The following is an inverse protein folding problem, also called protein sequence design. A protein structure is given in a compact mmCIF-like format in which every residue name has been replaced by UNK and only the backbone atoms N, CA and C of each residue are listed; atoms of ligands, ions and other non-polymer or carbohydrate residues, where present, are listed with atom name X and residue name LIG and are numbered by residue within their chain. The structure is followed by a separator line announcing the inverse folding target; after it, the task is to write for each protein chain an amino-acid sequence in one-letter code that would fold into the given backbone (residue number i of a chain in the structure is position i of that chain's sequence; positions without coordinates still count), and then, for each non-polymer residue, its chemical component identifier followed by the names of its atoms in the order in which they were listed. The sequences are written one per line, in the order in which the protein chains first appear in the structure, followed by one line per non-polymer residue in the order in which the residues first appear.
data_IF_208540568032
#
_entry.id   IF_208540568032
#
_cell.length_a   1.000
_cell.length_b   1.000
_cell.length_c   1.000
_cell.angle_alpha   90.00
_cell.angle_beta   90.00
_cell.angle_gamma   90.00
#
_symmetry.space_group_name_H-M   'P 1'
#
loop_
_entity.id
_entity.type
_entity.pdbx_description
1 polymer ?
#
# COMPACT_ATOMS: atom_id res chain seq x y z
N UNK A 1 -4.59 -47.71 -45.79
CA UNK A 1 -2.79 -47.16 -46.20
C UNK A 1 -2.69 -46.52 -44.59
N UNK A 2 -1.42 -47.34 -43.81
CA UNK A 2 -0.65 -47.83 -43.41
C UNK A 2 0.95 -46.81 -44.15
N UNK A 3 1.56 -46.56 -42.63
CA UNK A 3 3.19 -46.30 -42.89
C UNK A 3 3.41 -45.08 -41.44
N UNK A 4 3.16 -45.93 -40.04
CA UNK A 4 5.02 -46.29 -39.53
C UNK A 4 5.90 -45.24 -40.48
N UNK A 5 6.94 -44.94 -39.85
CA UNK A 5 8.20 -45.00 -39.43
C UNK A 5 8.71 -44.27 -38.65
N UNK A 6 9.79 -44.55 -37.60
CA UNK A 6 10.49 -44.15 -36.94
C UNK A 6 11.29 -43.06 -36.11
N UNK A 7 11.25 -42.52 -35.12
CA UNK A 7 12.82 -42.83 -34.39
C UNK A 7 14.10 -42.74 -34.49
N UNK A 8 14.60 -41.46 -33.85
CA UNK A 8 15.65 -41.51 -32.67
C UNK A 8 16.09 -40.00 -32.38
N UNK A 9 15.94 -39.95 -31.03
CA UNK A 9 17.31 -39.96 -30.46
C UNK A 9 17.87 -38.95 -29.93
N UNK A 10 17.77 -38.34 -28.34
CA UNK A 10 18.44 -38.42 -27.64
C UNK A 10 19.40 -36.78 -27.89
N UNK A 11 18.83 -35.70 -27.17
CA UNK A 11 20.46 -34.50 -27.13
C UNK A 11 20.31 -34.04 -25.81
N UNK A 12 20.47 -35.03 -24.80
CA UNK A 12 20.49 -34.74 -23.60
C UNK A 12 21.71 -33.05 -22.80
N UNK A 13 21.38 -31.96 -22.93
CA UNK A 13 21.38 -31.04 -22.52
C UNK A 13 22.16 -30.46 -21.02
N UNK A 14 23.63 -31.16 -20.95
CA UNK A 14 23.80 -31.08 -19.46
C UNK A 14 24.37 -30.01 -19.41
N UNK A 15 23.44 -29.13 -18.76
CA UNK A 15 23.66 -28.08 -18.12
C UNK A 15 24.45 -27.93 -16.66
N UNK A 16 25.61 -27.95 -16.97
CA UNK A 16 26.91 -27.58 -15.83
C UNK A 16 25.99 -27.18 -14.56
N UNK A 17 26.38 -27.88 -13.37
CA UNK A 17 25.74 -26.86 -12.12
C UNK A 17 27.18 -26.20 -11.76
N UNK A 18 26.45 -24.88 -11.26
CA UNK A 18 27.38 -23.76 -10.92
C UNK A 18 27.19 -24.14 -9.08
N UNK A 19 28.10 -24.74 -8.39
CA UNK A 19 28.53 -24.90 -7.29
C UNK A 19 29.11 -23.34 -6.60
N UNK A 20 28.63 -22.85 -6.46
CA UNK A 20 28.88 -21.76 -5.34
C UNK A 20 29.58 -21.90 -3.84
N UNK A 21 30.26 -22.26 -3.67
CA UNK A 21 31.38 -22.37 -2.51
C UNK A 21 31.28 -21.06 -1.66
N UNK A 22 29.75 -20.94 -0.59
CA UNK A 22 30.38 -20.05 0.22
C UNK A 22 30.92 -20.56 1.31
N UNK A 23 31.97 -19.63 1.77
CA UNK A 23 33.01 -19.54 2.52
C UNK A 23 32.15 -18.76 3.89
N UNK A 24 31.86 -19.42 4.46
CA UNK A 24 31.58 -18.88 5.89
C UNK A 24 32.47 -18.19 7.13
N UNK A 25 32.71 -16.86 6.63
CA UNK A 25 33.17 -15.82 8.03
C UNK A 25 32.45 -16.10 8.84
N UNK A 26 32.75 -16.46 10.33
CA UNK A 26 32.18 -15.93 11.39
C UNK A 26 32.12 -14.87 12.19
N UNK A 27 31.25 -13.83 11.42
CA UNK A 27 31.08 -12.35 12.39
C UNK A 27 30.65 -12.75 13.70
N UNK A 28 31.55 -12.20 14.93
CA UNK A 28 31.00 -11.83 16.24
C UNK A 28 29.75 -11.29 16.32
N UNK A 29 28.91 -12.30 17.13
CA UNK A 29 27.09 -11.50 17.82
C UNK A 29 27.80 -10.26 18.20
N UNK A 30 27.44 -9.21 17.92
CA UNK A 30 27.39 -8.56 19.12
C UNK A 30 25.73 -7.42 18.87
N UNK A 31 25.47 -7.02 20.03
CA UNK A 31 24.34 -6.37 19.79
C UNK A 31 23.14 -6.50 19.69
N UNK A 32 21.75 -7.20 20.67
CA UNK A 32 20.70 -6.54 20.96
C UNK A 32 20.28 -5.46 20.43
N UNK A 33 19.20 -5.32 19.37
CA UNK A 33 18.88 -4.13 18.66
C UNK A 33 18.29 -4.00 20.20
N UNK A 34 18.74 -2.76 21.09
CA UNK A 34 18.02 -2.29 22.22
C UNK A 34 16.71 -1.29 21.25
N UNK A 35 15.63 -1.90 21.77
CA UNK A 35 14.22 -1.14 21.19
C UNK A 35 14.12 0.01 22.01
N UNK A 36 14.67 1.00 21.19
CA UNK A 36 14.42 2.71 21.39
C UNK A 36 13.33 2.96 21.86
N UNK A 37 12.47 2.58 23.12
CA UNK A 37 11.51 3.02 23.89
C UNK A 37 10.87 4.78 23.30
N UNK A 38 10.42 4.76 21.84
CA UNK A 38 10.30 5.95 21.93
C UNK A 38 9.24 6.46 22.69
N UNK A 39 9.07 7.34 23.34
CA UNK A 39 8.45 7.98 24.44
C UNK A 39 6.76 8.22 23.03
N UNK A 40 5.68 8.29 24.16
CA UNK A 40 4.39 8.38 23.64
C UNK A 40 3.99 9.19 22.68
N UNK A 41 3.99 10.04 21.73
CA UNK A 41 3.95 10.85 21.09
C UNK A 41 2.42 11.03 21.94
N UNK A 42 2.07 12.42 22.03
CA UNK A 42 0.69 12.46 22.33
C UNK A 42 -0.33 12.37 20.98
N UNK A 43 -1.51 11.60 21.23
CA UNK A 43 -2.46 11.81 19.92
C UNK A 43 -2.89 12.85 19.62
N UNK A 44 -2.15 13.47 18.50
CA UNK A 44 -2.43 14.72 18.10
C UNK A 44 -4.41 14.58 17.38
N UNK A 45 -4.68 13.53 17.02
CA UNK A 45 -5.85 13.55 16.16
C UNK A 45 -6.67 12.23 17.03
N UNK A 46 -8.60 12.15 16.99
CA UNK A 46 -8.90 10.86 17.25
C UNK A 46 -8.77 9.46 16.77
N UNK A 47 -7.94 9.57 15.39
CA UNK A 47 -7.75 8.51 14.57
C UNK A 47 -6.29 8.56 14.25
N UNK A 48 -5.42 7.27 13.51
CA UNK A 48 -4.38 7.08 13.38
C UNK A 48 -4.63 6.55 11.81
N UNK A 49 -3.25 6.80 11.05
CA UNK A 49 -2.78 6.41 9.98
C UNK A 49 -1.27 5.79 9.84
N UNK A 50 -1.21 4.64 10.10
CA UNK A 50 0.13 3.97 10.27
C UNK A 50 0.62 3.93 8.79
N UNK A 51 2.12 4.09 8.96
CA UNK A 51 2.27 3.60 7.91
C UNK A 51 2.75 2.21 7.31
N UNK A 52 2.97 2.30 6.47
CA UNK A 52 3.18 0.77 6.00
C UNK A 52 4.85 0.32 6.16
N UNK A 53 4.94 -1.53 6.16
CA UNK A 53 6.32 -1.59 6.29
C UNK A 53 7.49 -0.94 5.61
N UNK A 54 7.26 0.10 4.56
CA UNK A 54 7.94 0.73 3.80
C UNK A 54 8.12 2.36 3.99
N UNK A 55 7.55 2.45 4.61
CA UNK A 55 7.10 3.88 5.30
C UNK A 55 6.71 4.73 4.75
N UNK A 56 5.71 4.09 3.33
CA UNK A 56 4.49 5.01 2.92
C UNK A 56 3.36 4.64 3.24
N UNK A 57 2.50 5.96 3.14
CA UNK A 57 0.90 6.44 3.68
C UNK A 57 0.25 5.49 2.32
N UNK A 58 -1.21 4.66 3.46
CA UNK A 58 -1.39 3.88 3.08
C UNK A 58 -3.23 3.64 2.18
N UNK A 59 -2.26 4.79 0.95
CA UNK A 59 -3.61 5.63 0.07
C UNK A 59 -3.50 4.50 -1.48
N UNK A 60 -4.52 3.97 -1.27
CA UNK A 60 -4.47 2.82 -2.90
C UNK A 60 -5.39 3.63 -3.85
N UNK A 61 -5.33 3.53 -5.44
CA UNK A 61 -6.54 3.97 -6.13
C UNK A 61 -6.47 2.45 -6.36
N UNK A 62 -7.56 2.47 -6.44
CA UNK A 62 -8.83 1.09 -7.15
C UNK A 62 -9.31 1.37 -8.09
N UNK A 63 -9.40 0.82 -9.37
CA UNK A 63 -9.85 1.00 -10.53
C UNK A 63 -10.89 -0.03 -11.30
N UNK A 64 -11.82 0.04 -11.37
CA UNK A 64 -13.37 -1.15 -11.69
C UNK A 64 -13.89 -0.68 -12.99
N UNK A 65 -14.75 -1.51 -13.34
CA UNK A 65 -15.70 -1.08 -14.51
C UNK A 65 -14.94 -1.11 -15.86
N UNK A 66 -13.80 -1.49 -16.50
CA UNK A 66 -13.05 -1.31 -17.78
C UNK A 66 -12.35 0.53 -17.72
N UNK A 67 -11.80 0.65 -16.47
CA UNK A 67 -11.26 2.32 -16.23
C UNK A 67 -12.47 3.41 -16.34
N UNK A 68 -13.66 2.69 -16.05
CA UNK A 68 -14.98 4.08 -15.63
C UNK A 68 -14.69 4.16 -13.98
N UNK A 69 -14.77 3.72 -13.59
CA UNK A 69 -14.66 3.68 -11.56
C UNK A 69 -13.51 3.86 -11.00
N UNK A 70 -12.85 4.91 -10.72
CA UNK A 70 -11.94 5.29 -9.82
C UNK A 70 -12.10 5.48 -8.54
N UNK A 71 -11.89 4.50 -7.43
CA UNK A 71 -11.72 4.68 -6.01
C UNK A 71 -10.20 4.94 -5.60
N UNK A 72 -10.24 5.96 -4.34
CA UNK A 72 -9.50 5.96 -3.60
C UNK A 72 -9.58 5.83 -2.46
N UNK A 73 -8.84 4.57 -1.78
CA UNK A 73 -8.87 4.18 -0.30
C UNK A 73 -7.94 4.70 0.66
N UNK A 74 -8.07 4.81 1.86
CA UNK A 74 -7.22 5.01 2.74
C UNK A 74 -7.51 3.72 3.29
N UNK A 75 -6.35 2.72 3.88
CA UNK A 75 -6.54 1.96 4.41
C UNK A 75 -5.83 1.87 6.12
N UNK A 76 -6.44 0.66 6.94
CA UNK A 76 -5.20 0.68 7.96
C UNK A 76 -5.95 1.72 8.95
N UNK A 77 -6.85 2.49 8.99
CA UNK A 77 -7.09 3.71 9.97
C UNK A 77 -7.66 2.76 11.17
N UNK A 78 -7.43 3.91 12.18
CA UNK A 78 -7.50 3.01 13.82
C UNK A 78 -7.86 4.77 14.53
N UNK A 79 -8.62 4.35 15.41
CA UNK A 79 -9.44 5.27 16.38
C UNK A 79 -10.97 5.52 15.49
N UNK A 80 -11.32 6.87 15.41
CA UNK A 80 -12.01 7.52 15.36
C UNK A 80 -12.33 7.77 13.23
N UNK A 81 -13.03 6.64 12.92
CA UNK A 81 -12.58 6.65 11.14
C UNK A 81 -13.63 8.07 10.54
N UNK A 82 -14.94 8.37 11.56
CA UNK A 82 -15.84 9.16 10.99
C UNK A 82 -15.75 10.75 11.17
N UNK A 83 -14.25 10.99 12.21
CA UNK A 83 -14.07 11.89 12.59
C UNK A 83 -12.73 12.56 11.15
N UNK A 84 -11.89 11.52 10.58
CA UNK A 84 -11.47 11.48 9.53
C UNK A 84 -12.33 11.70 8.59
N UNK A 85 -13.29 10.89 8.37
CA UNK A 85 -13.78 11.39 7.24
C UNK A 85 -14.55 12.74 7.08
N UNK A 86 -14.99 13.28 7.83
CA UNK A 86 -15.48 14.92 8.26
C UNK A 86 -14.23 15.89 7.65
N UNK A 87 -12.99 15.35 8.51
CA UNK A 87 -12.03 16.49 8.29
C UNK A 87 -11.55 16.27 6.63
N UNK A 88 -11.57 14.85 6.08
CA UNK A 88 -11.23 15.38 4.75
C UNK A 88 -12.13 15.59 3.80
N UNK A 89 -13.52 15.52 3.99
CA UNK A 89 -14.09 16.41 3.52
C UNK A 89 -14.80 17.94 3.64
N UNK A 90 -13.47 18.47 4.34
CA UNK A 90 -13.59 19.84 4.95
C UNK A 90 -12.05 20.25 4.45
N UNK A 91 -11.07 19.06 4.28
CA UNK A 91 -9.61 19.48 4.16
C UNK A 91 -9.13 19.17 2.99
N UNK A 92 -9.71 18.69 2.33
CA UNK A 92 -8.78 18.20 1.35
C UNK A 92 -8.94 18.95 0.29
N UNK A 93 -9.79 20.04 -0.30
CA UNK A 93 -11.11 20.71 -1.18
C UNK A 93 -11.58 22.26 -0.73
N UNK A 94 -11.18 23.36 -1.43
CA UNK A 94 -11.95 24.64 -0.92
C UNK A 94 -13.17 24.37 -0.73
N UNK A 95 -13.96 24.33 -0.01
CA UNK A 95 -15.75 24.67 -0.45
C UNK A 95 -16.08 25.50 -1.80
N UNK A 96 -16.82 25.13 -2.41
CA UNK A 96 -17.16 25.21 -3.69
C UNK A 96 -16.40 25.01 -5.15
N UNK A 97 -15.36 24.36 -5.26
CA UNK A 97 -14.80 23.80 -6.20
C UNK A 97 -15.72 22.90 -6.71
N UNK A 98 -15.55 22.00 -8.06
CA UNK A 98 -16.01 21.45 -8.58
C UNK A 98 -15.49 19.99 -8.30
N UNK A 99 -14.10 19.99 -7.22
CA UNK A 99 -13.82 18.33 -6.98
C UNK A 99 -14.11 18.30 -5.56
N UNK A 100 -14.55 19.27 -4.97
CA UNK A 100 -15.29 19.21 -3.55
C UNK A 100 -16.95 18.63 -3.91
N UNK A 101 -17.39 19.01 -4.47
CA UNK A 101 -18.84 18.65 -5.10
C UNK A 101 -18.90 17.39 -5.77
N UNK A 102 -18.19 16.93 -6.41
CA UNK A 102 -18.12 15.58 -6.73
C UNK A 102 -17.62 14.35 -6.01
N UNK A 103 -17.01 15.17 -4.84
CA UNK A 103 -16.34 14.31 -3.60
C UNK A 103 -17.39 13.38 -2.95
N UNK A 104 -17.42 12.02 -3.40
CA UNK A 104 -18.38 11.54 -2.06
C UNK A 104 -17.30 10.53 -1.32
N UNK A 105 -17.36 10.44 -0.14
CA UNK A 105 -16.47 9.78 1.05
C UNK A 105 -17.49 8.57 1.74
N UNK A 106 -17.12 7.25 1.59
CA UNK A 106 -17.83 6.13 2.88
C UNK A 106 -16.65 5.43 3.16
N UNK A 107 -17.40 4.99 4.16
CA UNK A 107 -16.47 4.20 5.58
C UNK A 107 -16.85 2.96 5.53
N UNK A 108 -15.43 2.17 5.64
CA UNK A 108 -16.36 0.72 5.23
C UNK A 108 -15.11 0.15 6.90
N UNK A 109 -16.25 -1.02 7.19
CA UNK A 109 -16.21 -1.76 8.69
C UNK A 109 -15.07 -0.85 9.24
N UNK A 110 -15.26 0.41 9.63
CA UNK A 110 -14.48 1.55 10.83
C UNK A 110 -13.17 1.06 10.61
N UNK A 111 -12.56 0.59 9.48
CA UNK A 111 -11.00 0.50 9.22
C UNK A 111 -10.68 1.14 7.95
N UNK A 112 -11.28 0.91 6.96
CA UNK A 112 -10.86 1.72 5.88
C UNK A 112 -12.18 3.35 5.34
N UNK A 113 -11.41 3.91 4.65
CA UNK A 113 -12.56 5.18 3.87
C UNK A 113 -12.21 4.80 2.73
N UNK A 114 -13.45 5.32 1.61
CA UNK A 114 -13.20 4.97 0.35
C UNK A 114 -13.79 6.65 -0.41
N UNK A 115 -13.19 7.23 -0.77
CA UNK A 115 -13.29 8.38 -2.10
C UNK A 115 -13.49 7.65 -3.50
N UNK A 116 -14.86 8.24 -3.79
CA UNK A 116 -15.11 8.39 -5.28
C UNK A 116 -15.64 9.42 -5.61
N UNK A 117 -15.22 9.24 -6.81
CA UNK A 117 -15.71 11.03 -8.08
C UNK A 117 -14.38 11.48 -8.52
N UNK A 118 -13.28 10.29 -8.53
CA UNK A 118 -12.35 11.25 -9.39
C UNK A 118 -11.17 10.26 -8.63
N UNK A 119 -9.63 10.52 -9.46
CA UNK A 119 -8.47 10.37 -8.98
C UNK A 119 -7.96 11.36 -7.78
N UNK A 120 -8.13 11.21 -6.65
CA UNK A 120 -7.42 11.76 -5.22
C UNK A 120 -6.61 11.64 -4.71
N UNK A 121 -6.01 10.27 -4.90
CA UNK A 121 -4.47 9.58 -4.10
C UNK A 121 -3.39 10.44 -4.11
N UNK A 122 -3.70 11.54 -4.79
CA UNK A 122 -1.67 12.51 -4.56
C UNK A 122 -2.30 13.10 -3.54
N UNK A 123 -3.49 13.98 -3.91
CA UNK A 123 -4.53 14.98 -2.76
C UNK A 123 -3.94 14.22 -1.80
N UNK A 124 -4.54 13.27 -1.29
CA UNK A 124 -5.19 12.43 -0.38
C UNK A 124 -3.51 12.69 0.96
N UNK A 125 -2.41 12.21 -0.11
CA UNK A 125 -1.27 11.73 0.63
C UNK A 125 -0.57 12.43 0.89
N UNK A 126 -0.56 13.79 0.21
CA UNK A 126 -0.20 15.43 0.19
C UNK A 126 -0.91 15.96 1.64
N UNK A 127 -2.04 15.60 1.98
CA UNK A 127 -3.00 16.09 3.00
C UNK A 127 -2.77 15.29 3.79
N UNK A 128 -2.50 14.43 4.29
CA UNK A 128 -2.39 13.41 5.29
C UNK A 128 -0.95 13.66 5.76
N UNK A 129 0.53 13.65 4.98
CA UNK A 129 1.72 13.96 5.13
C UNK A 129 1.58 15.41 5.49
N UNK A 130 0.90 16.38 4.95
CA UNK A 130 0.60 17.83 5.54
C UNK A 130 0.57 17.84 7.41
N UNK A 131 -0.51 16.87 7.54
CA UNK A 131 -0.73 16.54 8.81
C UNK A 131 0.36 16.31 9.98
N UNK A 132 1.07 15.57 9.28
CA UNK A 132 2.19 14.80 10.35
C UNK A 132 1.89 13.58 10.15
N UNK A 133 1.08 12.53 9.42
CA UNK A 133 1.11 11.25 9.48
C UNK A 133 2.27 10.84 8.43
#
# INVERSE_FOLDING_TARGET
MLSSFRSRLLGTSARAARSYAQAAVPHPTTGTPQHATAAPTPVKYPYYIPRNSRGSMPVYTDIRNGSTKHLTLIRNVEGNIDALATELRQGLFSPGTPEAERMKIQTIRSKHVVLSGGLWKNEVVRWLVKKGF
#
